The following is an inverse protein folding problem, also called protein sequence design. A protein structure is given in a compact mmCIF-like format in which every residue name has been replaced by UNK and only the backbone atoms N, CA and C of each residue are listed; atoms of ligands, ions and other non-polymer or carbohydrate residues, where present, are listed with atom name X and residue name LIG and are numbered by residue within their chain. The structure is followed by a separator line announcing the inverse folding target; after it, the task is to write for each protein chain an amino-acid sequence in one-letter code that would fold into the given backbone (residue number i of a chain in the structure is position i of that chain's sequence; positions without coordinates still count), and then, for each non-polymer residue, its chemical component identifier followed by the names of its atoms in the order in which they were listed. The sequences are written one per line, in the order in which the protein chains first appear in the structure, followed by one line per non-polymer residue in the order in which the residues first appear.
data_IF_160436900688
#
_entry.id   IF_160436900688
#
_cell.length_a   1.000
_cell.length_b   1.000
_cell.length_c   1.000
_cell.angle_alpha   90.00
_cell.angle_beta   90.00
_cell.angle_gamma   90.00
#
_symmetry.space_group_name_H-M   'P 1'
#
loop_
_entity.id
_entity.type
_entity.pdbx_description
1 polymer ?
#
# COMPACT_ATOMS: atom_id res chain seq x y z
N UNK A 1 8.21 27.15 18.18
CA UNK A 1 8.32 26.58 16.95
C UNK A 1 8.19 24.89 16.73
N UNK A 2 6.82 24.90 16.17
CA UNK A 2 6.66 23.37 15.80
C UNK A 2 7.65 22.41 15.56
N UNK A 3 7.70 21.36 16.13
CA UNK A 3 8.75 20.38 15.91
C UNK A 3 8.68 20.04 14.59
N UNK A 4 9.31 19.59 13.60
CA UNK A 4 9.24 19.44 12.31
C UNK A 4 8.30 17.59 12.57
N UNK A 5 7.40 17.24 11.60
CA UNK A 5 7.01 15.83 11.42
C UNK A 5 8.22 14.74 11.26
N UNK A 6 8.24 14.04 12.51
CA UNK A 6 8.46 12.62 12.28
C UNK A 6 8.39 11.62 11.27
N UNK A 7 9.64 11.14 10.87
CA UNK A 7 10.10 10.19 9.67
C UNK A 7 8.92 9.07 9.90
N UNK A 8 8.30 8.39 9.01
CA UNK A 8 7.61 6.95 9.05
C UNK A 8 8.81 6.33 9.83
N UNK A 9 8.83 5.51 11.13
CA UNK A 9 9.19 4.31 10.91
C UNK A 9 9.24 2.69 11.19
N UNK A 10 7.84 2.84 10.87
CA UNK A 10 7.14 1.22 9.96
C UNK A 10 7.26 1.30 8.48
N UNK A 11 7.97 0.59 7.80
CA UNK A 11 8.12 0.48 6.47
C UNK A 11 7.68 -0.59 5.81
N UNK A 12 6.06 -1.02 5.27
CA UNK A 12 5.89 -1.74 4.86
C UNK A 12 6.95 -2.57 3.42
N UNK A 13 7.06 -4.04 3.40
CA UNK A 13 8.53 -4.13 2.24
C UNK A 13 7.18 -5.24 2.09
N UNK A 14 7.57 -4.79 0.81
CA UNK A 14 6.58 -6.32 0.00
C UNK A 14 7.81 -6.69 -1.40
N UNK A 15 7.82 -7.53 -1.60
CA UNK A 15 8.17 -8.27 -3.11
C UNK A 15 6.90 -8.66 -4.15
N UNK A 16 7.11 -8.22 -5.37
CA UNK A 16 6.59 -8.56 -6.76
C UNK A 16 6.96 -9.02 -7.58
N UNK A 17 6.54 -9.88 -8.28
CA UNK A 17 7.05 -11.23 -9.41
C UNK A 17 7.26 -9.98 -10.40
N UNK A 18 6.24 -8.70 -10.46
CA UNK A 18 6.52 -7.88 -11.73
C UNK A 18 6.78 -6.57 -11.09
N UNK A 19 7.86 -6.46 -10.34
CA UNK A 19 8.17 -5.08 -9.52
C UNK A 19 8.08 -3.82 -10.42
N UNK A 20 8.79 -3.91 -11.09
CA UNK A 20 8.41 -2.62 -12.56
C UNK A 20 7.44 -2.28 -12.88
N UNK A 21 6.49 -3.65 -12.82
CA UNK A 21 4.87 -2.69 -13.58
C UNK A 21 4.30 -2.69 -12.59
N UNK A 22 4.26 -3.21 -11.05
CA UNK A 22 3.70 -2.70 -9.99
C UNK A 22 3.50 -1.45 -9.07
N UNK A 23 5.07 -1.03 -9.50
CA UNK A 23 5.15 0.69 -9.24
C UNK A 23 4.60 1.37 -10.11
N UNK A 24 4.14 1.23 -11.63
CA UNK A 24 3.17 1.85 -12.01
C UNK A 24 1.87 1.98 -11.77
N UNK A 25 1.93 0.43 -11.87
CA UNK A 25 0.32 0.52 -11.22
C UNK A 25 -0.19 0.71 -9.95
N UNK A 26 1.08 0.79 -8.49
CA UNK A 26 0.41 1.49 -7.19
C UNK A 26 0.38 3.16 -7.33
N UNK A 27 0.93 3.44 -8.38
CA UNK A 27 0.74 4.91 -8.85
C UNK A 27 -0.50 5.51 -9.11
N UNK A 28 -0.55 4.86 -10.23
CA UNK A 28 -2.09 5.13 -10.56
C UNK A 28 -3.31 4.59 -10.32
N UNK A 29 -3.49 3.73 -9.33
CA UNK A 29 -4.55 2.44 -8.74
C UNK A 29 -4.43 3.64 -7.72
N UNK A 30 -3.58 3.55 -6.76
CA UNK A 30 -3.57 4.46 -5.22
C UNK A 30 -3.09 5.57 -5.17
N UNK A 31 -2.06 6.20 -5.78
CA UNK A 31 -2.00 7.48 -5.53
C UNK A 31 -0.59 7.47 -5.36
N UNK A 32 0.20 6.86 -5.18
CA UNK A 32 1.78 6.51 -4.61
C UNK A 32 2.70 7.46 -5.54
N UNK A 33 3.32 7.92 -5.16
CA UNK A 33 4.46 8.62 -5.80
C UNK A 33 6.45 7.64 -5.32
N UNK A 34 6.59 7.90 -6.95
CA UNK A 34 7.98 7.32 -6.14
C UNK A 34 9.32 8.24 -6.23
N UNK A 35 9.60 7.44 -4.81
CA UNK A 35 10.61 8.50 -4.16
C UNK A 35 12.06 8.18 -4.91
N UNK A 36 12.34 6.52 -4.84
CA UNK A 36 13.71 6.32 -5.32
C UNK A 36 13.25 4.64 -5.79
N UNK A 37 13.76 4.35 -6.94
CA UNK A 37 14.02 3.20 -7.83
C UNK A 37 15.48 2.86 -8.09
N UNK A 38 16.16 1.68 -7.35
CA UNK A 38 17.24 1.14 -7.84
C UNK A 38 16.93 -0.27 -8.46
N UNK A 39 18.12 -0.44 -9.73
CA UNK A 39 18.07 -1.79 -10.18
C UNK A 39 17.72 -1.41 -11.61
N UNK A 40 17.81 -2.22 -12.70
CA UNK A 40 18.07 -2.33 -14.41
C UNK A 40 16.96 -3.13 -15.08
N UNK A 41 16.16 -1.91 -15.65
CA UNK A 41 15.31 -2.62 -16.54
C UNK A 41 14.36 -3.33 -15.96
N UNK A 42 13.28 -4.10 -16.02
CA UNK A 42 12.14 -4.71 -15.05
C UNK A 42 12.54 -5.43 -13.91
N UNK A 43 14.11 -5.24 -13.61
CA UNK A 43 14.82 -6.12 -12.32
C UNK A 43 14.72 -4.68 -11.49
N UNK A 44 13.90 -4.63 -10.09
CA UNK A 44 13.78 -3.93 -9.12
C UNK A 44 14.86 -4.49 -7.63
N UNK A 45 15.86 -3.28 -7.98
CA UNK A 45 16.51 -3.80 -6.02
C UNK A 45 15.71 -3.97 -4.94
N UNK A 46 15.55 -2.22 -5.28
CA UNK A 46 14.64 -1.24 -4.53
C UNK A 46 14.08 -0.03 -4.05
N UNK A 47 12.89 -0.25 -4.04
CA UNK A 47 11.69 0.84 -4.46
C UNK A 47 11.21 1.55 -3.27
N UNK A 48 11.01 2.79 -3.42
CA UNK A 48 10.94 3.48 -2.24
C UNK A 48 9.28 4.51 -2.76
N UNK A 49 7.65 3.90 -2.38
CA UNK A 49 6.86 4.92 -3.10
C UNK A 49 6.55 5.51 -1.58
N UNK A 50 6.01 7.18 -1.98
CA UNK A 50 5.33 7.97 -1.06
C UNK A 50 3.76 7.92 -0.77
N UNK A 51 3.22 7.52 0.10
CA UNK A 51 1.77 8.09 0.55
C UNK A 51 1.48 9.17 1.03
N UNK A 52 1.28 10.32 0.90
CA UNK A 52 0.85 11.46 2.36
C UNK A 52 2.43 11.45 3.15
N UNK A 53 2.61 11.40 4.30
CA UNK A 53 3.30 10.78 5.60
C UNK A 53 4.25 9.75 5.14
N UNK A 54 3.48 8.88 4.83
CA UNK A 54 3.84 7.39 4.84
C UNK A 54 4.65 7.16 3.52
N UNK A 55 5.30 5.62 3.88
CA UNK A 55 6.27 4.74 2.54
C UNK A 55 5.68 3.90 2.23
N UNK A 56 6.22 3.03 1.75
CA UNK A 56 6.16 1.38 1.50
C UNK A 56 7.78 1.23 0.63
N UNK A 57 8.19 -0.08 0.95
CA UNK A 57 9.22 -0.71 0.08
C UNK A 57 9.06 -1.78 -0.55
N UNK A 58 9.87 -1.63 -1.63
CA UNK A 58 9.27 -2.99 -2.59
C UNK A 58 10.33 -3.25 -3.18
N UNK A 59 10.78 -4.32 -4.04
CA UNK A 59 11.49 -5.06 -4.65
C UNK A 59 11.21 -6.49 -5.46
N UNK A 60 11.87 -6.55 -6.59
CA UNK A 60 11.50 -7.67 -6.95
C UNK A 60 11.64 -9.36 -6.47
N UNK A 61 10.70 -9.82 -6.80
CA UNK A 61 10.97 -11.46 -6.02
C UNK A 61 12.12 -12.11 -6.89
N UNK A 62 13.33 -12.58 -5.76
CA UNK A 62 13.91 -13.68 -5.99
C UNK A 62 14.54 -14.80 -5.43
N UNK A 63 14.75 -16.06 -5.58
CA UNK A 63 15.26 -17.17 -4.88
C UNK A 63 16.16 -16.69 -4.50
N UNK A 64 16.26 -15.91 -3.31
CA UNK A 64 17.06 -15.77 -2.59
C UNK A 64 17.05 -16.26 -0.76
N UNK A 65 17.92 -15.80 0.39
CA UNK A 65 17.43 -16.48 1.41
C UNK A 65 16.84 -15.63 1.77
N UNK A 66 16.19 -14.05 1.80
CA UNK A 66 15.54 -12.79 2.21
C UNK A 66 14.04 -13.90 1.31
N UNK A 67 13.99 -14.32 0.21
CA UNK A 67 12.94 -14.92 -0.37
C UNK A 67 12.39 -16.03 0.65
N UNK A 68 13.51 -16.56 0.95
CA UNK A 68 13.02 -17.96 1.69
C UNK A 68 12.33 -17.24 2.80
N UNK A 69 12.46 -16.80 3.48
CA UNK A 69 12.63 -16.13 4.67
C UNK A 69 10.76 -15.40 4.46
N UNK A 70 10.47 -14.47 3.57
CA UNK A 70 9.25 -13.33 3.62
C UNK A 70 8.10 -14.71 2.34
N UNK A 71 8.17 -15.65 1.86
CA UNK A 71 7.78 -16.61 1.20
C UNK A 71 7.41 -15.93 -0.46
N UNK A 72 6.23 -16.70 -0.97
CA UNK A 72 6.15 -16.12 -2.51
C UNK A 72 5.05 -14.91 -2.36
N UNK A 73 5.36 -13.77 -3.21
CA UNK A 73 4.45 -12.70 -3.12
C UNK A 73 2.90 -13.36 -3.11
N UNK A 74 2.56 -12.16 -2.79
CA UNK A 74 0.68 -12.51 -2.95
C UNK A 74 -0.26 -12.46 -1.92
N UNK A 75 -1.24 -12.53 -1.84
CA UNK A 75 -1.98 -13.41 -0.53
C UNK A 75 -1.48 -14.15 0.05
N UNK A 76 -2.23 -13.95 1.63
CA UNK A 76 -2.01 -15.16 2.76
C UNK A 76 -1.46 -14.31 3.98
N UNK A 77 -1.19 -15.55 5.06
CA UNK A 77 -0.47 -15.22 6.01
C UNK A 77 -0.73 -13.79 7.00
N UNK A 78 -2.14 -13.50 6.99
CA UNK A 78 -3.05 -12.68 7.79
C UNK A 78 -2.95 -10.76 7.82
N UNK A 79 -1.88 -10.75 6.57
CA UNK A 79 -1.78 -9.11 6.59
C UNK A 79 -2.56 -8.54 5.57
N UNK A 80 -2.82 -7.57 5.58
CA UNK A 80 -3.03 -6.15 4.91
C UNK A 80 -2.64 -4.86 4.96
N UNK A 81 -2.54 -3.67 4.23
CA UNK A 81 -1.81 -2.49 4.40
C UNK A 81 -3.70 -1.86 4.29
N UNK A 82 -3.41 -1.15 5.55
CA UNK A 82 -4.29 0.27 5.60
C UNK A 82 -4.24 1.06 4.92
N UNK A 83 -4.66 1.93 4.46
CA UNK A 83 -4.35 3.43 3.65
C UNK A 83 -5.55 4.53 4.28
N UNK A 84 -5.30 5.38 5.16
CA UNK A 84 -6.06 6.47 5.58
C UNK A 84 -6.27 7.62 4.07
N UNK A 85 -7.93 8.12 3.98
CA UNK A 85 -7.91 8.76 2.92
C UNK A 85 -8.85 9.74 2.92
N UNK A 86 -8.78 11.28 2.81
CA UNK A 86 -10.44 11.75 3.18
C UNK A 86 -11.14 11.59 2.25
N UNK A 87 -11.24 10.96 0.52
CA UNK A 87 -12.21 10.74 0.01
C UNK A 87 -12.37 8.98 0.01
N UNK A 88 -13.02 8.35 0.30
CA UNK A 88 -12.75 6.88 0.46
C UNK A 88 -13.69 6.51 -0.97
N UNK A 89 -15.02 7.36 -1.55
CA UNK A 89 -15.20 7.55 -2.62
C UNK A 89 -14.67 7.67 -4.38
N UNK A 90 -13.43 8.45 -4.13
CA UNK A 90 -12.24 8.66 -4.98
C UNK A 90 -10.96 8.00 -4.88
N UNK A 91 -11.03 7.40 -3.71
CA UNK A 91 -9.78 6.13 -3.76
C UNK A 91 -10.87 4.83 -4.39
N UNK A 92 -11.75 4.65 -3.94
CA UNK A 92 -12.41 3.37 -4.92
C UNK A 92 -12.76 3.54 -6.02
N UNK A 93 -12.67 4.26 -6.97
CA UNK A 93 -13.10 4.77 -8.25
C UNK A 93 -11.88 4.83 -9.05
N UNK A 94 -11.01 5.45 -8.41
CA UNK A 94 -9.98 5.25 -9.23
C UNK A 94 -9.27 3.69 -9.05
N UNK A 95 -9.18 2.96 -8.18
CA UNK A 95 -8.91 2.10 -7.69
C UNK A 95 -9.45 0.52 -8.70
N UNK A 96 -10.51 1.10 -8.72
CA UNK A 96 -11.44 0.37 -10.01
C UNK A 96 -11.03 0.49 -10.92
N UNK A 97 -11.05 1.54 -11.31
CA UNK A 97 -10.61 1.99 -12.66
C UNK A 97 -9.31 1.62 -13.34
N UNK A 98 -8.43 1.28 -12.19
CA UNK A 98 -7.22 0.70 -12.35
C UNK A 98 -7.20 -0.86 -12.63
N UNK A 99 -8.01 -1.45 -12.38
CA UNK A 99 -8.61 -2.64 -12.19
C UNK A 99 -7.83 -3.45 -10.83
N UNK A 100 -7.81 -2.43 -10.01
CA UNK A 100 -8.22 -3.75 -8.70
C UNK A 100 -9.37 -4.58 -8.68
N UNK A 101 -9.02 -5.97 -7.22
CA UNK A 101 -10.07 -6.68 -7.66
C UNK A 101 -10.62 -6.24 -6.12
N UNK A 102 -11.94 -6.07 -6.13
CA UNK A 102 -13.17 -5.05 -5.06
C UNK A 102 -13.34 -6.47 -4.64
N UNK A 103 -13.08 -6.32 -3.11
CA UNK A 103 -13.50 -7.85 -2.08
C UNK A 103 -14.55 -7.05 -1.18
N UNK A 104 -14.56 -5.94 -0.89
CA UNK A 104 -15.35 -5.15 -0.35
C UNK A 104 -16.26 -3.99 -1.00
N UNK A 105 -16.95 -3.57 -1.25
CA UNK A 105 -17.65 -2.80 -2.03
C UNK A 105 -17.71 -1.07 -0.75
N UNK A 106 -17.69 0.08 -1.25
CA UNK A 106 -17.51 1.12 -0.21
C UNK A 106 -18.96 0.91 0.92
N UNK A 107 -18.41 0.70 1.83
CA UNK A 107 -19.48 0.15 3.16
C UNK A 107 -19.06 1.58 3.84
N UNK A 108 -19.98 2.30 4.70
CA UNK A 108 -20.18 3.11 5.95
C UNK A 108 -20.07 2.25 7.30
N UNK A 109 -19.29 2.27 7.82
CA UNK A 109 -18.69 1.54 9.47
C UNK A 109 -19.81 2.10 10.72
N UNK A 110 -19.90 1.45 11.29
CA UNK A 110 -20.62 1.87 12.51
C UNK A 110 -19.78 2.97 13.63
N UNK A 111 -18.55 2.85 13.55
CA UNK A 111 -17.43 3.56 14.27
C UNK A 111 -17.23 5.12 13.10
N UNK A 112 -17.89 5.00 12.20
CA UNK A 112 -18.01 6.47 11.47
C UNK A 112 -16.84 6.79 10.41
N UNK A 113 -15.98 5.38 9.90
CA UNK A 113 -15.75 5.23 8.10
C UNK A 113 -16.27 4.82 7.68
N UNK A 114 -15.79 5.18 6.11
CA UNK A 114 -15.88 4.97 4.55
C UNK A 114 -15.30 4.01 4.24
N UNK A 115 -15.57 2.91 4.12
CA UNK A 115 -13.61 1.95 3.72
C UNK A 115 -14.36 0.85 2.34
N UNK A 116 -13.22 0.61 1.79
CA UNK A 116 -13.71 -0.69 0.83
C UNK A 116 -12.02 -0.86 0.91
N UNK A 117 -12.03 -2.64 0.25
CA UNK A 117 -11.00 -3.78 0.65
C UNK A 117 -10.97 -4.09 -1.19
N UNK A 118 -9.59 -4.25 -1.38
CA UNK A 118 -9.44 -4.53 -2.84
C UNK A 118 -8.20 -5.25 -2.89
N UNK A 119 -7.94 -5.74 -3.93
CA UNK A 119 -6.44 -7.01 -3.72
C UNK A 119 -5.81 -6.32 -5.13
N UNK A 120 -4.76 -5.88 -5.36
CA UNK A 120 -3.57 -5.69 -6.21
C UNK A 120 -3.42 -6.58 -7.44
N UNK A 121 -2.78 -6.60 -8.39
CA UNK A 121 -2.83 -7.54 -9.47
C UNK A 121 -2.23 -8.46 -9.22
N UNK A 122 -0.96 -8.44 -8.07
CA UNK A 122 -0.72 -9.81 -7.97
C UNK A 122 -1.18 -10.68 -6.30
N UNK A 123 -2.14 -10.12 -5.82
CA UNK A 123 -3.06 -10.63 -4.91
C UNK A 123 -3.02 -9.82 -3.12
N UNK A 124 -2.62 -8.92 -3.06
CA UNK A 124 -2.13 -8.37 -1.60
C UNK A 124 -3.30 -7.51 -1.42
N UNK A 125 -3.42 -7.38 -0.10
CA UNK A 125 -4.96 -7.04 0.19
C UNK A 125 -4.36 -5.86 0.69
N UNK A 126 -5.14 -4.36 0.39
CA UNK A 126 -5.31 -3.54 0.52
C UNK A 126 -6.67 -2.84 0.86
N UNK A 127 -6.97 -1.74 2.17
CA UNK A 127 -7.91 -1.88 3.01
C UNK A 127 -7.96 -0.13 2.78
N UNK A 128 -8.56 0.89 2.57
CA UNK A 128 -9.32 2.20 2.05
C UNK A 128 -9.80 2.74 3.15
N UNK A 129 -10.10 3.82 3.77
CA UNK A 129 -11.11 4.19 4.72
C UNK A 129 -10.73 5.31 5.22
N UNK A 130 -12.10 6.45 5.90
CA UNK A 130 -11.57 7.52 6.20
C UNK A 130 -11.33 7.78 7.41
N UNK A 131 -11.33 6.33 8.37
CA UNK A 131 -10.30 6.46 9.86
C UNK A 131 -9.38 6.83 9.84
N UNK A 132 -8.69 7.54 10.93
CA UNK A 132 -7.30 8.14 10.61
C UNK A 132 -6.57 8.51 12.11
N UNK A 133 -6.90 7.59 12.70
CA UNK A 133 -6.18 7.51 13.79
C UNK A 133 -4.74 8.24 14.20
N UNK A 134 -4.66 8.91 15.08
CA UNK A 134 -3.34 9.69 15.22
C UNK A 134 -2.77 8.85 16.38
N UNK A 135 -1.29 8.21 16.44
CA UNK A 135 -0.52 8.11 17.48
C UNK A 135 -0.33 8.82 18.92
N UNK A 136 -0.94 10.04 19.17
CA UNK A 136 -0.71 10.38 20.03
C UNK A 136 -1.92 11.11 20.64
N UNK A 137 -2.73 10.59 20.12
CA UNK A 137 -4.47 10.76 20.55
C UNK A 137 -4.63 9.27 21.36
N UNK A 138 -5.33 9.29 22.84
CA UNK A 138 -6.05 7.99 22.63
C UNK A 138 -7.33 8.13 22.43
N UNK A 139 -7.66 6.42 22.26
CA UNK A 139 -8.70 6.26 21.46
C UNK A 139 -10.16 6.40 22.68
N UNK A 140 -11.30 6.75 23.14
CA UNK A 140 -12.44 7.03 23.64
C UNK A 140 -12.96 5.45 23.95
#
# INVERSE_FOLDING_TARGET
MPASPEAPRLYPALRYRNAAKMIDWLCEAFGFSIRARYGEGDVVHHAELVFGSSMIMLGSARDDDYGKMVGEPGTGGGKSIYIAVNDADAAYAKAKKAGATILQELTDRDYGSREFICRDPEGNVWSFGTYWPKAGEMAN
#
